data_IF_425205085158
#
_entry.id   IF_425205085158
#
_cell.length_a   1.000
_cell.length_b   1.000
_cell.length_c   1.000
_cell.angle_alpha   90.00
_cell.angle_beta   90.00
_cell.angle_gamma   90.00
#
_symmetry.space_group_name_H-M   'P 1'
#
loop_
_entity.id
_entity.type
_entity.pdbx_description
1 polymer ?
#
# COMPACT_ATOMS: atom_id res chain seq x y z
N UNK A 1 3.47 -8.37 -4.26
CA UNK A 1 2.61 -7.07 -4.22
C UNK A 1 1.85 -7.49 -3.33
N UNK A 2 0.74 -6.27 -3.04
CA UNK A 2 -0.69 -6.65 -1.91
C UNK A 2 -1.47 -6.44 -3.30
N UNK A 3 -2.47 -7.76 -2.55
CA UNK A 3 -3.51 -8.11 -2.82
C UNK A 3 -4.36 -8.22 -1.35
N UNK A 4 -5.99 -8.42 -2.14
CA UNK A 4 -7.04 -7.81 -1.34
C UNK A 4 -7.33 -9.38 -0.49
N UNK A 5 -7.33 -9.66 0.70
CA UNK A 5 -7.30 -10.49 1.23
C UNK A 5 -8.87 -10.66 1.69
N UNK A 6 -9.48 -9.73 2.25
CA UNK A 6 -11.11 -9.20 2.44
C UNK A 6 -11.24 -8.10 2.74
N UNK A 7 -12.90 -7.57 2.56
CA UNK A 7 -13.59 -6.41 3.45
C UNK A 7 -14.25 -6.68 4.30
N UNK A 8 -14.16 -6.03 5.32
CA UNK A 8 -14.52 -6.08 6.83
C UNK A 8 -16.06 -6.11 7.15
N UNK A 9 -16.75 -5.14 6.13
CA UNK A 9 -18.09 -5.01 5.95
C UNK A 9 -18.96 -6.10 5.55
N UNK A 10 -18.50 -6.74 5.05
CA UNK A 10 -19.15 -8.17 4.83
C UNK A 10 -20.02 -8.29 3.35
N UNK A 11 -20.56 -6.67 2.78
CA UNK A 11 -21.55 -6.76 1.36
C UNK A 11 -20.63 -6.54 0.83
N UNK A 12 -19.34 -6.67 0.45
CA UNK A 12 -18.56 -6.81 -1.16
C UNK A 12 -17.40 -7.70 -0.73
N UNK A 13 -17.14 -8.19 -1.78
CA UNK A 13 -16.29 -8.94 -1.70
C UNK A 13 -14.55 -8.49 -2.10
N UNK A 14 -14.28 -7.42 -3.07
CA UNK A 14 -13.74 -6.05 -3.20
C UNK A 14 -14.31 -4.65 -3.27
N UNK A 15 -13.11 -3.73 -2.96
CA UNK A 15 -13.37 -2.14 -2.79
C UNK A 15 -13.94 -1.77 -4.42
N UNK A 16 -14.69 -0.84 -4.33
CA UNK A 16 -15.34 -0.08 -5.13
C UNK A 16 -13.69 0.37 -6.37
N UNK A 17 -13.33 0.77 -7.53
CA UNK A 17 -12.50 1.11 -8.39
C UNK A 17 -12.76 2.62 -8.75
N UNK A 18 -11.77 3.41 -9.38
CA UNK A 18 -11.77 4.35 -9.92
C UNK A 18 -10.34 4.45 -10.72
N UNK A 19 -10.58 5.79 -11.72
CA UNK A 19 -9.50 5.71 -12.54
C UNK A 19 -8.96 7.36 -12.13
N UNK A 20 -7.57 7.20 -11.73
CA UNK A 20 -6.92 8.64 -11.68
C UNK A 20 -5.75 9.35 -12.38
N UNK A 21 -5.63 9.83 -12.49
CA UNK A 21 -4.69 10.80 -13.97
C UNK A 21 -2.90 10.08 -13.18
N UNK A 22 -2.30 9.84 -14.11
CA UNK A 22 -0.96 9.10 -13.47
C UNK A 22 -0.14 10.41 -13.45
N UNK A 23 1.21 10.49 -12.62
CA UNK A 23 2.46 11.44 -12.60
C UNK A 23 2.94 10.66 -13.96
N UNK A 24 3.89 11.84 -14.07
CA UNK A 24 4.65 11.64 -15.58
C UNK A 24 6.13 11.38 -15.24
N UNK A 25 6.13 10.32 -16.03
CA UNK A 25 7.63 9.53 -15.79
C UNK A 25 7.70 8.41 -14.44
N UNK A 26 5.96 8.14 -14.14
CA UNK A 26 6.20 7.30 -12.97
C UNK A 26 6.08 5.65 -13.71
N UNK A 27 6.75 4.78 -12.78
CA UNK A 27 6.13 3.30 -12.99
C UNK A 27 5.47 2.67 -12.37
N UNK A 28 4.73 2.37 -12.41
CA UNK A 28 3.30 2.00 -11.64
C UNK A 28 3.41 0.19 -12.00
N UNK A 29 3.03 -0.66 -10.37
CA UNK A 29 2.95 -2.19 -10.63
C UNK A 29 1.86 -2.24 -9.90
N UNK A 30 0.80 -3.44 -10.84
CA UNK A 30 -0.41 -4.39 -10.13
C UNK A 30 0.13 -4.33 -8.63
N UNK A 31 -0.68 -4.14 -7.73
CA UNK A 31 -0.74 -4.83 -6.49
C UNK A 31 0.17 -3.36 -5.89
N UNK A 32 0.32 -2.39 -6.26
CA UNK A 32 1.65 -1.15 -5.33
C UNK A 32 0.34 -0.05 -5.11
N UNK A 33 0.93 0.18 -4.05
CA UNK A 33 -0.18 1.27 -2.92
C UNK A 33 -0.25 2.55 -3.47
N UNK A 34 -0.83 3.34 -3.45
CA UNK A 34 -1.01 4.01 -4.44
C UNK A 34 -1.63 5.60 -2.96
N UNK A 35 -0.45 6.88 -2.89
CA UNK A 35 -1.37 8.13 -2.67
C UNK A 35 -1.94 9.09 -3.68
N UNK A 36 -2.60 9.98 -3.40
CA UNK A 36 -3.32 11.36 -4.22
C UNK A 36 -2.35 12.28 -3.87
N UNK A 37 -1.28 13.01 -4.78
CA UNK A 37 -1.02 14.00 -4.69
C UNK A 37 -1.30 15.46 -5.58
N UNK A 38 -2.02 16.60 -5.99
CA UNK A 38 -2.66 17.51 -6.23
C UNK A 38 -2.90 16.62 -7.94
N UNK A 39 -4.17 15.90 -7.22
CA UNK A 39 -4.96 15.01 -8.22
C UNK A 39 -4.43 14.35 -8.80
N UNK A 40 -3.02 13.52 -8.83
CA UNK A 40 -2.28 12.62 -9.09
C UNK A 40 -2.12 11.00 -9.03
N UNK A 41 -2.18 9.96 -9.23
CA UNK A 41 -1.55 9.25 -8.14
C UNK A 41 -0.07 9.38 -8.13
N UNK A 42 0.54 8.84 -7.13
CA UNK A 42 2.26 8.92 -7.08
C UNK A 42 1.74 7.15 -6.22
N UNK A 43 2.66 6.30 -6.18
CA UNK A 43 3.73 5.23 -5.20
C UNK A 43 3.54 6.11 -3.77
N UNK A 44 2.88 5.44 -3.42
CA UNK A 44 2.44 5.61 -1.02
C UNK A 44 3.97 6.22 -1.17
N UNK A 45 4.74 4.95 -0.94
CA UNK A 45 5.79 5.52 -0.08
C UNK A 45 5.70 5.51 1.00
N UNK A 46 6.03 6.56 1.81
CA UNK A 46 5.99 7.15 2.72
C UNK A 46 4.72 8.35 2.91
N UNK A 47 3.97 8.10 2.08
CA UNK A 47 2.56 9.12 2.07
C UNK A 47 1.57 8.22 2.69
N UNK A 48 0.68 8.84 2.90
CA UNK A 48 -0.78 8.08 3.46
C UNK A 48 -1.39 7.10 1.86
N UNK A 49 -1.46 5.60 1.84
CA UNK A 49 -1.98 5.25 0.75
C UNK A 49 -3.28 5.39 0.94
N UNK A 50 -4.14 5.60 -0.23
CA UNK A 50 -5.59 5.61 -0.51
C UNK A 50 -6.63 4.94 -1.50
N UNK A 51 -5.25 4.52 -2.39
CA UNK A 51 -5.77 3.51 -3.37
C UNK A 51 -4.80 2.36 -3.87
N UNK A 52 -5.24 1.13 -4.02
CA UNK A 52 -4.65 -0.31 -4.73
C UNK A 52 -4.19 -0.15 -6.34
N UNK A 53 -3.35 -0.07 -6.78
CA UNK A 53 -2.99 -0.32 -8.31
C UNK A 53 -3.60 -1.70 -8.61
N UNK A 54 -4.27 -1.88 -9.50
CA UNK A 54 -5.10 -3.04 -10.55
C UNK A 54 -3.95 -2.81 -11.67
N UNK A 55 -3.36 -2.14 -12.53
CA UNK A 55 -2.41 -2.63 -14.08
C UNK A 55 -1.02 -2.23 -13.57
N UNK A 56 -0.26 -3.19 -14.46
CA UNK A 56 1.35 -2.41 -14.75
C UNK A 56 0.78 -1.21 -15.87
N UNK A 57 1.58 -0.52 -15.16
CA UNK A 57 1.90 0.99 -16.51
C UNK A 57 2.79 1.45 -15.76
N UNK A 58 3.84 2.05 -16.86
CA UNK A 58 4.63 3.04 -16.82
C UNK A 58 4.32 4.56 -17.79
N UNK A 59 4.23 5.56 -17.19
CA UNK A 59 3.96 6.75 -17.90
C UNK A 59 5.24 7.50 -17.98
N UNK A 60 4.85 8.44 -19.19
CA UNK A 60 5.94 8.84 -20.28
C UNK A 60 5.27 10.42 -19.65
N UNK A 61 6.67 11.25 -20.05
CA UNK A 61 6.96 12.49 -19.32
C UNK A 61 5.50 13.79 -19.58
N UNK A 62 4.72 13.25 -20.69
CA UNK A 62 3.55 14.32 -21.00
C UNK A 62 2.18 13.49 -20.79
N UNK A 63 1.91 12.07 -20.11
CA UNK A 63 1.34 11.34 -20.01
C UNK A 63 -0.20 11.68 -19.61
N UNK A 64 -1.08 11.57 -20.37
CA UNK A 64 -2.83 11.26 -19.74
C UNK A 64 -3.65 10.27 -19.30
N UNK A 65 -3.08 9.04 -19.62
CA UNK A 65 -3.60 8.18 -19.05
C UNK A 65 -3.99 7.91 -17.54
N UNK A 66 -5.11 7.94 -17.23
CA UNK A 66 -5.62 7.03 -16.09
C UNK A 66 -5.98 6.01 -16.11
N UNK A 67 -5.07 5.62 -15.03
CA UNK A 67 -4.94 4.27 -14.13
C UNK A 67 -6.33 3.80 -12.58
N UNK A 68 -6.34 2.55 -13.18
CA UNK A 68 -7.48 2.39 -12.66
C UNK A 68 -6.73 1.34 -11.21
N UNK A 69 -7.56 2.43 -10.21
CA UNK A 69 -7.25 1.50 -8.63
C UNK A 69 -8.87 0.95 -7.50
N UNK A 70 -8.41 0.05 -7.24
CA UNK A 70 -9.42 0.04 -6.14
C UNK A 70 -9.11 1.24 -4.85
N UNK A 71 -10.44 1.58 -4.49
CA UNK A 71 -10.00 3.11 -3.35
C UNK A 71 -10.25 1.86 -1.93
N UNK A 72 -8.90 2.10 -0.99
CA UNK A 72 -8.92 1.33 0.15
C UNK A 72 -9.55 2.38 1.50
N UNK A 73 -9.85 1.52 2.36
CA UNK A 73 -10.15 2.43 3.38
C UNK A 73 -9.78 1.15 5.08
N UNK A 74 -9.59 1.36 6.05
CA UNK A 74 -9.09 0.75 7.03
C UNK A 74 -10.01 -0.35 7.03
N UNK A 75 -11.10 -1.00 6.86
CA UNK A 75 -11.42 -2.29 6.58
C UNK A 75 -11.16 -3.04 5.73
N UNK A 76 -10.21 -2.79 4.77
CA UNK A 76 -9.62 -3.45 3.69
C UNK A 76 -8.67 -3.95 4.26
N UNK A 77 -8.63 -5.70 4.70
CA UNK A 77 -7.49 -6.34 4.74
C UNK A 77 -6.86 -6.63 3.56
N UNK A 78 -5.39 -6.46 3.57
CA UNK A 78 -4.43 -6.81 2.34
C UNK A 78 -3.60 -7.87 3.07
N UNK A 79 -3.18 -8.36 1.65
CA UNK A 79 -1.86 -9.53 1.97
C UNK A 79 -0.67 -9.21 1.34
N UNK A 80 -0.11 -9.21 2.07
CA UNK A 80 1.68 -8.65 0.90
C UNK A 80 3.28 -9.48 1.60
N UNK A 81 3.86 -9.12 1.06
CA UNK A 81 5.19 -9.83 1.17
C UNK A 81 5.62 -9.41 2.28
N UNK A 82 7.00 -9.69 2.92
CA UNK A 82 8.04 -9.40 3.41
C UNK A 82 9.31 -8.98 2.82
N UNK A 83 10.24 -7.80 2.96
CA UNK A 83 11.07 -7.56 1.84
C UNK A 83 12.60 -8.13 2.84
N UNK A 84 12.78 -8.23 4.16
CA UNK A 84 13.37 -8.45 4.85
C UNK A 84 12.70 -8.86 6.06
N UNK A 85 13.55 -9.27 7.07
CA UNK A 85 12.99 -10.30 7.97
C UNK A 85 12.16 -8.80 9.66
N UNK A 86 11.17 -9.22 10.24
CA UNK A 86 10.93 -7.94 10.84
C UNK A 86 10.81 -8.70 12.56
N UNK A 87 10.98 -7.75 13.55
CA UNK A 87 10.57 -8.17 14.94
C UNK A 87 9.20 -6.98 15.46
N UNK A 88 8.33 -6.36 14.47
CA UNK A 88 7.02 -5.94 14.56
C UNK A 88 6.48 -7.09 15.03
N UNK A 89 5.15 -6.59 15.43
CA UNK A 89 4.29 -7.64 16.09
C UNK A 89 2.86 -6.90 15.76
N UNK A 90 1.54 -8.09 15.71
CA UNK A 90 0.51 -7.35 15.25
C UNK A 90 0.05 -6.11 15.77
N UNK A 91 -0.70 -5.57 15.33
CA UNK A 91 -0.73 -4.06 15.39
C UNK A 91 0.41 -2.90 15.11
N UNK A 92 1.74 -3.31 15.26
CA UNK A 92 2.34 -2.78 14.53
C UNK A 92 2.24 -1.81 13.56
N UNK A 93 3.36 -0.97 13.04
CA UNK A 93 3.47 -0.30 12.04
C UNK A 93 4.89 -0.53 11.07
N UNK A 94 4.72 -0.71 9.90
CA UNK A 94 5.74 -1.25 8.76
C UNK A 94 5.27 -0.39 8.06
N UNK A 95 6.70 0.03 7.34
CA UNK A 95 7.11 0.78 6.40
C UNK A 95 6.68 -0.12 4.82
N UNK A 96 6.44 1.08 3.77
CA UNK A 96 6.44 -0.21 2.75
C UNK A 96 7.60 -0.11 1.53
N UNK A 97 8.15 -0.79 0.86
CA UNK A 97 9.21 -0.51 -0.17
C UNK A 97 8.99 0.54 -0.80
N UNK A 98 10.11 0.95 -1.72
CA UNK A 98 10.31 2.14 -2.69
C UNK A 98 9.23 2.22 -4.19
N UNK A 99 9.04 0.53 -4.25
CA UNK A 99 7.93 0.62 -5.87
C UNK A 99 6.70 0.49 -5.14
N UNK A 100 6.31 0.47 -3.48
CA UNK A 100 4.98 0.55 -3.07
C UNK A 100 4.38 -0.98 -2.92
N UNK A 101 5.12 -1.75 -3.45
CA UNK A 101 4.36 -3.06 -3.77
C UNK A 101 4.18 -4.15 -2.67
N UNK A 102 5.52 -4.07 -1.10
CA UNK A 102 5.58 -4.93 -0.15
C UNK A 102 5.94 -4.18 0.93
N UNK A 103 5.56 -4.63 2.12
CA UNK A 103 6.00 -3.88 3.12
C UNK A 103 7.21 -4.28 3.52
N UNK A 104 8.28 -3.38 4.26
CA UNK A 104 9.63 -3.52 4.48
C UNK A 104 9.99 -4.13 5.79
N UNK A 105 8.82 -4.56 6.99
CA UNK A 105 9.26 -5.08 7.89
C UNK A 105 9.73 -4.70 9.06
N UNK A 106 10.14 -3.16 8.57
CA UNK A 106 10.88 -1.89 9.57
C UNK A 106 9.76 -0.99 9.97
N UNK A 107 10.32 -0.41 11.21
CA UNK A 107 9.52 0.73 11.92
C UNK A 107 9.14 1.33 11.34
N UNK A 108 7.99 2.42 11.15
CA UNK A 108 7.68 3.97 10.74
C UNK A 108 8.70 4.55 11.27
N UNK A 109 9.48 5.30 10.52
CA UNK A 109 10.02 6.37 11.15
C UNK A 109 9.11 7.62 11.49
N UNK A 110 9.62 8.69 11.92
CA UNK A 110 8.81 9.41 12.83
C UNK A 110 7.87 10.40 11.36
N UNK A 111 6.94 10.74 11.70
CA UNK A 111 6.03 11.71 10.34
C UNK A 111 5.54 11.05 9.24
N UNK A 112 6.18 9.20 9.24
CA UNK A 112 6.07 9.00 7.91
C UNK A 112 4.54 7.52 8.16
N UNK A 113 3.86 7.58 6.75
CA UNK A 113 3.03 6.64 7.07
C UNK A 113 3.05 5.24 6.70
N UNK A 114 2.92 4.44 6.73
CA UNK A 114 2.87 2.93 6.19
C UNK A 114 1.57 2.12 6.53
N UNK A 115 1.71 0.69 6.62
CA UNK A 115 0.29 -0.06 6.73
C UNK A 115 0.63 -0.85 8.26
N UNK A 116 -0.69 -0.85 8.96
CA UNK A 116 -0.53 -1.84 10.03
C UNK A 116 -0.79 -3.03 9.67
N UNK A 117 -0.12 -3.83 11.28
CA UNK A 117 0.06 -5.29 11.08
C UNK A 117 -1.15 -5.82 11.41
N UNK A 118 -2.10 -6.66 10.68
CA UNK A 118 -3.15 -7.47 11.68
C UNK A 118 -3.13 -8.55 11.47
N UNK A 119 -1.86 -9.43 11.28
CA UNK A 119 -1.42 -10.59 11.38
C UNK A 119 -0.44 -11.08 10.66
N UNK A 120 0.65 -11.72 11.50
CA UNK A 120 1.87 -12.38 10.83
C UNK A 120 2.37 -13.44 10.55
N UNK A 121 2.02 -14.53 9.23
CA UNK A 121 1.69 -15.48 8.76
C UNK A 121 3.73 -16.06 9.18
N UNK A 122 4.29 -15.48 8.68
CA UNK A 122 5.74 -15.37 9.07
C UNK A 122 6.57 -13.93 9.26
N UNK A 123 7.60 -14.05 10.14
CA UNK A 123 8.49 -13.21 10.38
C UNK A 123 9.99 -13.09 9.64
N UNK A 124 10.26 -13.81 8.78
CA UNK A 124 11.30 -13.99 7.87
C UNK A 124 11.09 -13.25 6.50
N UNK A 125 12.08 -12.81 5.87
CA UNK A 125 11.98 -12.14 4.54
C UNK A 125 11.29 -13.24 3.47
N UNK A 126 10.48 -12.54 2.54
CA UNK A 126 9.80 -13.29 1.80
C UNK A 126 8.77 -14.14 2.82
N UNK A 127 8.20 -14.01 3.69
CA UNK A 127 6.82 -14.27 4.52
C UNK A 127 5.80 -13.75 4.64
N UNK A 128 4.75 -13.94 4.55
CA UNK A 128 3.19 -13.04 4.06
C UNK A 128 2.80 -12.16 5.79
N UNK A 129 2.02 -11.03 5.12
CA UNK A 129 1.41 -10.75 6.25
C UNK A 129 -0.03 -10.03 6.36
N UNK A 130 -1.00 -10.06 7.03
CA UNK A 130 -2.13 -9.51 7.26
C UNK A 130 -2.02 -8.14 7.00
N UNK A 131 -2.24 -6.98 6.51
CA UNK A 131 -2.19 -5.78 6.54
C UNK A 131 -3.75 -5.03 6.27
N UNK A 132 -3.21 -3.42 6.83
CA UNK A 132 -4.42 -2.50 6.37
C UNK A 132 -3.40 -1.21 6.25
N UNK A 133 -4.23 -0.39 5.65
CA UNK A 133 -3.61 0.95 5.56
C UNK A 133 -4.19 1.99 6.93
N UNK A 134 -3.27 2.68 7.63
CA UNK A 134 -3.49 3.47 8.55
C UNK A 134 -3.41 4.77 8.42
N UNK A 135 -4.25 6.02 9.63
CA UNK A 135 -4.27 7.02 9.72
C UNK A 135 -2.45 7.35 10.40
N UNK A 136 -2.31 6.45 11.10
CA UNK A 136 -1.10 6.73 12.06
C UNK A 136 -0.28 6.94 11.26
N UNK A 137 0.69 7.88 12.14
CA UNK A 137 1.90 8.07 11.46
C UNK A 137 3.20 7.34 12.76
N UNK A 138 4.15 7.50 11.88
CA UNK A 138 5.73 7.19 12.92
C UNK A 138 5.86 7.98 14.21
N UNK A 139 5.88 7.39 15.47
CA UNK A 139 6.02 8.35 16.53
C UNK A 139 7.60 8.69 16.78
N UNK A 140 7.59 9.68 17.10
CA UNK A 140 9.17 10.05 18.33
C UNK A 140 9.78 8.68 19.01
N UNK A 141 10.72 8.71 18.84
CA UNK A 141 10.96 7.73 19.99
C UNK A 141 11.52 7.92 21.24
#
# INVERSE_FOLDING_TARGET
MFTIEKVLNGRINHPETEFIPVTASTTYKKGALIAITSGKAVLAGSKKATHLCTEDYTAGASDTHHIQCFILSDDVILRTTLTADTSLVKGGMSAINTTADEATGAALATGKYGVEIVDLIGTKAGSEILCKISDAVGASA
#
